data_IF_395493922487
#
_entry.id   IF_395493922487
#
_cell.length_a   1.000
_cell.length_b   1.000
_cell.length_c   1.000
_cell.angle_alpha   90.00
_cell.angle_beta   90.00
_cell.angle_gamma   90.00
#
_symmetry.space_group_name_H-M   'P 1'
#
loop_
_entity.id
_entity.type
_entity.pdbx_description
1 polymer ?
#
# COMPACT_ATOMS: atom_id res chain seq x y z
N UNK A 1 0.45 -49.23 -31.25
CA UNK A 1 -0.17 -48.77 -30.37
C UNK A 1 -0.41 -47.37 -30.48
N UNK A 2 -1.45 -47.17 -31.58
CA UNK A 2 -1.84 -45.78 -32.14
C UNK A 2 -2.66 -45.01 -31.12
N UNK A 3 -1.60 -44.31 -30.22
CA UNK A 3 -2.56 -42.78 -29.78
C UNK A 3 -2.94 -42.04 -30.50
N UNK A 4 -4.62 -42.37 -29.86
CA UNK A 4 -5.97 -41.61 -30.79
C UNK A 4 -6.08 -39.91 -29.81
N UNK A 5 -5.04 -39.24 -30.49
CA UNK A 5 -6.36 -37.81 -30.08
C UNK A 5 -7.29 -37.77 -30.88
N UNK A 6 -8.35 -37.33 -29.46
CA UNK A 6 -9.38 -37.10 -29.45
C UNK A 6 -9.23 -35.58 -29.62
N UNK A 7 -10.14 -35.14 -30.86
CA UNK A 7 -10.17 -33.77 -31.15
C UNK A 7 -11.26 -33.46 -30.73
N UNK A 8 -11.07 -32.17 -29.75
CA UNK A 8 -12.27 -31.43 -29.09
C UNK A 8 -13.20 -30.73 -30.21
N UNK A 9 -14.35 -31.50 -30.23
CA UNK A 9 -15.59 -30.70 -30.86
C UNK A 9 -15.64 -29.08 -31.27
N UNK A 10 -15.12 -28.33 -32.36
CA UNK A 10 -15.75 -27.28 -32.21
C UNK A 10 -16.95 -26.14 -31.17
N UNK A 11 -17.91 -26.94 -31.02
CA UNK A 11 -19.07 -26.36 -30.39
C UNK A 11 -18.66 -25.95 -28.79
N UNK A 12 -17.48 -26.93 -28.10
CA UNK A 12 -17.38 -26.93 -26.95
C UNK A 12 -16.42 -25.98 -26.75
N UNK A 13 -15.29 -25.79 -27.82
CA UNK A 13 -14.42 -24.38 -27.81
C UNK A 13 -15.47 -23.30 -27.68
N UNK A 14 -16.78 -23.01 -28.85
CA UNK A 14 -17.34 -22.01 -29.18
C UNK A 14 -17.58 -21.63 -27.65
N UNK A 15 -18.66 -22.87 -26.78
CA UNK A 15 -19.07 -22.66 -25.60
C UNK A 15 -18.23 -22.28 -24.44
N UNK A 16 -16.26 -22.59 -24.33
CA UNK A 16 -15.46 -22.64 -23.39
C UNK A 16 -15.27 -20.95 -23.75
N UNK A 17 -15.39 -20.61 -24.98
CA UNK A 17 -14.83 -19.16 -25.19
C UNK A 17 -16.39 -18.05 -24.71
N UNK A 18 -17.25 -18.66 -24.55
CA UNK A 18 -18.63 -17.66 -25.09
C UNK A 18 -18.15 -17.60 -22.96
N UNK A 19 -18.33 -18.69 -22.39
CA UNK A 19 -18.22 -18.51 -20.58
C UNK A 19 -17.13 -17.68 -20.41
N UNK A 20 -15.65 -17.83 -21.09
CA UNK A 20 -14.54 -17.06 -20.71
C UNK A 20 -14.47 -15.82 -20.98
N UNK A 21 -15.56 -14.82 -22.04
CA UNK A 21 -15.76 -14.39 -22.19
C UNK A 21 -16.75 -13.21 -21.27
N UNK A 22 -18.17 -14.22 -21.11
CA UNK A 22 -19.30 -13.64 -20.18
C UNK A 22 -18.37 -13.51 -18.44
N UNK A 23 -17.72 -14.11 -17.77
CA UNK A 23 -17.01 -14.27 -17.10
C UNK A 23 -15.60 -12.88 -16.91
N UNK A 24 -15.04 -12.62 -18.11
CA UNK A 24 -14.07 -11.68 -18.23
C UNK A 24 -14.85 -10.12 -18.12
N UNK A 25 -16.00 -10.04 -18.56
CA UNK A 25 -17.31 -9.05 -18.48
C UNK A 25 -17.44 -8.38 -17.61
N UNK A 26 -17.94 -9.60 -16.60
CA UNK A 26 -18.51 -9.52 -15.45
C UNK A 26 -17.31 -8.90 -14.04
N UNK A 27 -16.20 -9.33 -14.15
CA UNK A 27 -14.96 -9.23 -13.71
C UNK A 27 -14.64 -7.25 -13.94
N UNK A 28 -14.70 -7.42 -15.50
CA UNK A 28 -14.77 -5.83 -15.48
C UNK A 28 -15.70 -4.81 -15.12
N UNK A 29 -16.80 -5.34 -15.00
CA UNK A 29 -17.72 -4.32 -13.92
C UNK A 29 -17.64 -4.46 -12.84
N UNK A 30 -17.31 -5.24 -11.99
CA UNK A 30 -17.04 -5.26 -10.74
C UNK A 30 -15.27 -4.30 -10.21
N UNK A 31 -14.68 -4.20 -11.38
CA UNK A 31 -13.38 -3.21 -11.13
C UNK A 31 -13.87 -1.99 -11.17
N UNK A 32 -14.90 -1.75 -12.01
CA UNK A 32 -15.38 -0.16 -12.64
C UNK A 32 -16.51 0.18 -11.85
N UNK A 33 -16.74 -0.47 -11.07
CA UNK A 33 -17.85 -0.35 -10.20
C UNK A 33 -16.72 -0.19 -8.45
N UNK A 34 -15.83 -0.97 -8.23
CA UNK A 34 -14.74 -0.54 -7.21
C UNK A 34 -13.74 0.41 -7.20
N UNK A 35 -13.17 0.20 -8.52
CA UNK A 35 -11.98 0.92 -8.37
C UNK A 35 -11.84 1.78 -8.99
N UNK A 36 -12.25 1.70 -10.50
CA UNK A 36 -11.74 2.61 -11.74
C UNK A 36 -12.17 2.52 -12.85
N UNK A 37 -12.75 2.83 -13.86
CA UNK A 37 -13.55 2.44 -14.97
C UNK A 37 -12.90 2.26 -16.05
N UNK A 38 -11.85 2.57 -15.79
CA UNK A 38 -10.60 3.26 -17.23
C UNK A 38 -9.59 2.40 -17.00
N UNK A 39 -9.66 2.26 -15.83
CA UNK A 39 -7.67 1.58 -15.11
C UNK A 39 -7.05 0.25 -16.18
N UNK A 40 -7.98 -0.39 -16.94
CA UNK A 40 -7.85 -1.54 -17.20
C UNK A 40 -8.29 -2.01 -18.83
N UNK A 41 -8.55 -0.75 -19.66
CA UNK A 41 -8.67 -0.41 -20.85
C UNK A 41 -7.36 -0.57 -21.85
N UNK A 42 -7.49 -2.11 -22.81
CA UNK A 42 -6.42 -2.29 -23.41
C UNK A 42 -5.08 -2.45 -22.93
N UNK A 43 -5.18 -2.75 -21.23
CA UNK A 43 -3.81 -3.18 -20.43
C UNK A 43 -4.29 -5.00 -19.70
N UNK A 44 -2.48 -5.16 -20.45
CA UNK A 44 -2.85 -6.98 -20.20
C UNK A 44 -2.62 -7.10 -18.36
N UNK A 45 -3.93 -7.81 -17.41
CA UNK A 45 -4.29 -7.64 -16.26
C UNK A 45 -4.57 -9.09 -15.74
N UNK A 46 -3.61 -9.13 -14.76
CA UNK A 46 -3.83 -10.73 -13.87
C UNK A 46 -4.94 -10.37 -13.29
N UNK A 47 -5.64 -11.35 -13.11
CA UNK A 47 -6.92 -11.85 -12.13
C UNK A 47 -6.80 -12.96 -11.60
N UNK A 48 -6.48 -12.80 -10.02
CA UNK A 48 -6.25 -13.65 -9.22
C UNK A 48 -7.17 -13.81 -7.91
N UNK A 49 -7.74 -14.66 -8.35
CA UNK A 49 -9.26 -15.40 -7.54
C UNK A 49 -8.31 -15.97 -6.58
N UNK A 50 -8.87 -15.77 -5.68
CA UNK A 50 -8.26 -16.48 -3.73
C UNK A 50 -9.60 -16.99 -2.93
N UNK A 51 -9.25 -17.89 -2.50
CA UNK A 51 -10.32 -18.19 -1.19
C UNK A 51 -9.11 -18.08 -0.09
N UNK A 52 -9.74 -17.63 1.12
CA UNK A 52 -8.94 -17.35 1.99
C UNK A 52 -9.10 -18.88 2.95
N UNK A 53 -7.25 -18.78 3.07
CA UNK A 53 -6.66 -19.87 3.85
C UNK A 53 -6.03 -19.47 4.67
N UNK A 54 -6.34 -20.00 5.87
CA UNK A 54 -6.08 -19.76 6.65
C UNK A 54 -4.25 -20.41 7.12
N UNK A 55 -3.40 -18.90 7.18
CA UNK A 55 -2.30 -19.23 7.27
C UNK A 55 -1.40 -18.80 8.51
N UNK A 56 -1.12 -19.03 9.27
CA UNK A 56 0.28 -18.53 9.84
C UNK A 56 1.36 -18.34 10.32
N UNK A 57 2.36 -17.43 9.44
CA UNK A 57 3.34 -17.39 9.85
C UNK A 57 4.03 -17.96 10.78
N UNK A 58 3.70 -17.51 11.66
CA UNK A 58 4.37 -17.49 13.48
C UNK A 58 3.26 -18.48 14.54
N UNK A 59 3.62 -19.56 13.90
CA UNK A 59 2.36 -20.40 14.55
C UNK A 59 2.86 -21.07 16.41
N UNK A 60 4.07 -21.16 16.98
CA UNK A 60 4.90 -20.73 17.93
C UNK A 60 4.01 -19.42 18.74
N UNK A 61 4.77 -18.04 18.41
CA UNK A 61 4.31 -17.20 18.87
C UNK A 61 2.66 -17.40 19.12
N UNK A 62 1.98 -17.54 18.11
CA UNK A 62 0.36 -17.46 18.20
C UNK A 62 -0.20 -18.28 19.74
N UNK A 63 0.61 -19.34 19.94
CA UNK A 63 -0.07 -20.37 20.58
C UNK A 63 0.48 -19.89 21.79
N UNK A 64 1.18 -18.73 22.29
CA UNK A 64 1.41 -17.97 23.34
C UNK A 64 0.17 -16.88 23.93
N UNK A 65 -0.72 -16.42 23.12
CA UNK A 65 -1.32 -15.63 23.23
C UNK A 65 -0.91 -14.26 24.12
N UNK A 66 -0.02 -13.82 24.16
CA UNK A 66 0.51 -13.11 24.59
C UNK A 66 0.19 -11.56 23.74
N UNK A 67 -0.42 -10.12 24.41
CA UNK A 67 -0.36 -8.85 24.04
C UNK A 67 0.37 -7.81 24.53
N UNK A 68 1.18 -7.18 24.03
CA UNK A 68 1.98 -7.54 22.31
C UNK A 68 2.72 -8.86 22.39
N UNK A 69 2.38 -9.67 21.09
CA UNK A 69 3.00 -10.93 21.08
C UNK A 69 4.28 -10.76 20.71
N UNK A 70 5.72 -11.11 21.41
CA UNK A 70 7.43 -11.30 21.34
C UNK A 70 7.67 -11.61 19.48
N UNK A 71 8.77 -11.08 20.07
CA UNK A 71 9.39 -11.28 18.53
C UNK A 71 10.16 -12.39 18.11
N UNK A 72 9.91 -13.01 16.73
CA UNK A 72 10.64 -13.93 16.33
C UNK A 72 12.04 -14.37 16.42
N UNK A 73 12.27 -15.41 16.76
CA UNK A 73 14.38 -15.76 16.54
C UNK A 73 14.50 -16.09 15.51
N UNK A 74 15.12 -16.05 15.02
CA UNK A 74 16.13 -16.71 13.80
C UNK A 74 15.88 -17.66 13.34
N UNK A 75 15.27 -18.76 13.98
CA UNK A 75 14.62 -20.15 13.47
C UNK A 75 13.69 -19.78 13.28
N UNK A 76 12.61 -19.52 13.93
CA UNK A 76 11.45 -19.02 13.63
C UNK A 76 11.16 -17.90 12.23
N UNK A 77 11.87 -17.16 12.11
CA UNK A 77 11.92 -16.03 10.68
C UNK A 77 12.29 -17.12 9.99
N UNK A 78 13.01 -18.28 9.52
CA UNK A 78 13.40 -19.27 8.75
C UNK A 78 12.29 -19.75 8.28
N UNK A 79 11.75 -20.53 9.13
CA UNK A 79 10.44 -21.33 9.32
C UNK A 79 9.24 -20.43 8.04
N UNK A 80 9.03 -19.28 8.62
CA UNK A 80 7.75 -18.17 8.29
C UNK A 80 8.53 -18.13 6.65
N UNK A 81 9.70 -18.37 6.08
CA UNK A 81 10.37 -17.76 4.69
C UNK A 81 10.02 -18.89 3.93
N UNK A 82 10.84 -20.31 4.71
CA UNK A 82 9.82 -21.63 4.38
C UNK A 82 8.47 -21.54 3.55
N UNK A 83 6.98 -21.03 4.73
CA UNK A 83 6.34 -21.05 4.21
C UNK A 83 5.64 -20.10 3.30
N UNK A 84 6.25 -18.76 2.85
CA UNK A 84 6.19 -17.97 1.95
C UNK A 84 6.65 -18.47 0.87
N UNK A 85 7.72 -19.03 0.69
CA UNK A 85 7.99 -19.85 -0.55
C UNK A 85 7.45 -21.10 -1.05
N UNK A 86 6.25 -21.41 -0.41
CA UNK A 86 5.30 -21.95 -1.20
C UNK A 86 4.52 -20.95 -1.70
N UNK A 87 4.24 -19.82 -1.69
CA UNK A 87 3.40 -19.05 -2.42
C UNK A 87 3.16 -18.64 -3.74
N UNK A 88 2.54 -18.31 -3.87
CA UNK A 88 2.63 -17.95 -5.49
C UNK A 88 3.20 -16.22 -5.80
N UNK A 89 3.73 -16.04 -6.14
CA UNK A 89 4.21 -15.06 -5.69
C UNK A 89 4.36 -13.92 -7.09
N UNK A 90 3.66 -12.44 -7.14
CA UNK A 90 3.71 -11.67 -8.20
C UNK A 90 4.86 -10.95 -8.44
N UNK A 91 5.84 -10.36 -9.41
CA UNK A 91 6.22 -9.53 -9.79
C UNK A 91 6.14 -8.56 -10.69
N UNK A 92 5.22 -8.83 -11.75
CA UNK A 92 5.26 -7.77 -12.97
C UNK A 92 3.93 -7.62 -13.30
N UNK A 93 3.55 -6.61 -13.95
CA UNK A 93 2.41 -5.72 -14.60
C UNK A 93 1.25 -5.39 -13.29
N UNK A 94 -0.06 -5.71 -14.10
CA UNK A 94 -1.29 -5.27 -12.79
C UNK A 94 -1.70 -6.03 -12.49
N UNK A 95 -1.98 -6.50 -11.48
CA UNK A 95 -2.88 -7.68 -10.19
C UNK A 95 -3.63 -7.07 -9.73
N UNK A 96 -5.22 -8.04 -10.28
CA UNK A 96 -6.31 -7.88 -9.36
C UNK A 96 -6.64 -9.06 -8.73
N UNK A 97 -6.29 -8.46 -7.23
CA UNK A 97 -6.77 -9.99 -6.20
C UNK A 97 -8.25 -9.93 -6.23
N UNK A 98 -8.91 -11.23 -6.07
CA UNK A 98 -10.14 -11.19 -5.95
C UNK A 98 -10.61 -11.58 -4.98
N UNK A 99 -11.79 -11.72 -3.81
CA UNK A 99 -12.05 -12.61 -2.45
C UNK A 99 -13.27 -13.60 -3.75
N UNK A 100 -13.12 -14.88 -3.67
CA UNK A 100 -14.12 -15.86 -4.14
C UNK A 100 -15.22 -16.30 -3.03
N UNK A 101 -14.92 -15.88 -2.07
CA UNK A 101 -15.84 -15.92 -0.50
C UNK A 101 -16.62 -15.13 -0.16
N UNK A 102 -16.56 -13.79 -0.67
CA UNK A 102 -17.16 -12.05 -0.39
C UNK A 102 -17.60 -11.90 -1.69
N UNK A 103 -18.18 -11.93 -2.63
CA UNK A 103 -19.14 -11.71 -3.79
C UNK A 103 -18.17 -11.08 -4.35
N UNK A 104 -16.84 -11.62 -4.74
CA UNK A 104 -15.95 -11.28 -5.02
C UNK A 104 -15.66 -9.71 -5.41
N UNK A 105 -15.27 -9.62 -4.33
CA UNK A 105 -15.00 -8.32 -3.88
C UNK A 105 -13.51 -8.05 -4.26
N UNK A 106 -13.03 -7.04 -5.17
CA UNK A 106 -11.64 -6.69 -4.55
C UNK A 106 -10.78 -6.64 -3.60
N UNK A 107 -9.64 -7.35 -3.17
CA UNK A 107 -8.94 -6.91 -2.09
C UNK A 107 -7.77 -6.24 -2.46
N UNK A 108 -7.29 -6.07 -3.34
CA UNK A 108 -6.15 -5.36 -3.89
C UNK A 108 -6.10 -5.57 -5.47
N UNK A 109 -5.71 -3.81 -5.73
CA UNK A 109 -5.63 -3.86 -6.99
C UNK A 109 -3.77 -3.76 -6.99
N UNK A 110 -2.75 -4.22 -7.77
CA UNK A 110 -1.28 -3.71 -7.03
C UNK A 110 -0.51 -3.87 -8.50
N UNK A 111 -0.08 -2.81 -8.82
CA UNK A 111 1.25 -2.40 -9.82
C UNK A 111 3.02 -2.34 -10.12
N UNK A 112 3.41 -2.92 -10.71
CA UNK A 112 4.63 -3.36 -10.52
C UNK A 112 5.14 -2.45 -11.86
N UNK A 113 5.74 -1.35 -11.53
CA UNK A 113 6.77 -0.57 -12.51
C UNK A 113 8.33 -0.92 -12.60
N UNK A 114 8.61 -1.38 -13.93
CA UNK A 114 10.40 -1.60 -13.68
C UNK A 114 10.91 0.30 -13.08
N UNK A 115 12.10 0.66 -12.47
CA UNK A 115 12.63 2.07 -12.69
C UNK A 115 13.22 2.67 -13.65
N UNK A 116 13.57 1.42 -14.53
CA UNK A 116 13.59 1.74 -15.94
C UNK A 116 12.47 2.70 -17.38
N UNK A 117 11.39 1.96 -16.83
CA UNK A 117 10.24 2.16 -17.63
C UNK A 117 9.58 3.67 -16.91
N UNK A 118 9.64 4.10 -15.90
CA UNK A 118 9.47 5.12 -14.93
C UNK A 118 10.08 6.73 -16.09
N UNK A 119 9.19 7.74 -16.68
CA UNK A 119 9.43 8.65 -17.25
C UNK A 119 10.43 9.42 -16.36
N UNK A 120 10.79 10.30 -16.71
CA UNK A 120 12.04 11.31 -16.01
C UNK A 120 10.82 12.07 -15.14
N UNK A 121 9.75 12.23 -15.58
CA UNK A 121 9.12 13.60 -14.66
C UNK A 121 8.37 12.40 -13.48
N UNK A 122 8.22 11.32 -13.33
CA UNK A 122 7.41 10.38 -12.59
C UNK A 122 8.94 10.26 -11.44
N UNK A 123 9.87 9.75 -12.10
CA UNK A 123 11.25 9.41 -11.44
C UNK A 123 11.42 10.73 -10.50
N UNK A 124 11.06 12.10 -11.02
CA UNK A 124 11.26 13.05 -9.94
C UNK A 124 10.60 13.47 -9.23
N UNK A 125 8.93 12.95 -9.82
CA UNK A 125 7.85 12.87 -8.16
C UNK A 125 8.13 12.21 -7.59
N UNK A 126 8.62 10.89 -8.03
CA UNK A 126 8.69 9.72 -6.62
C UNK A 126 9.92 10.48 -5.67
N UNK A 127 11.11 10.29 -6.10
CA UNK A 127 12.34 11.41 -5.55
C UNK A 127 12.35 12.28 -4.58
N UNK A 128 11.10 12.63 -5.06
CA UNK A 128 10.60 14.42 -4.49
C UNK A 128 10.21 14.07 -3.49
N UNK A 129 9.15 12.97 -3.17
CA UNK A 129 8.39 12.33 -1.99
C UNK A 129 9.06 11.51 -1.05
N UNK A 130 9.90 11.19 -1.47
CA UNK A 130 10.91 9.48 -0.84
C UNK A 130 11.88 10.82 0.18
N UNK A 131 12.94 11.45 -0.73
CA UNK A 131 13.55 12.79 0.16
C UNK A 131 12.66 13.25 1.13
N UNK A 132 11.78 13.60 0.90
CA UNK A 132 10.41 14.44 1.59
C UNK A 132 10.29 13.16 3.23
N UNK A 133 10.19 12.21 2.93
CA UNK A 133 9.67 11.40 3.91
C UNK A 133 11.25 10.94 4.76
N UNK A 134 12.43 11.06 3.84
CA UNK A 134 13.78 11.05 4.79
C UNK A 134 13.93 12.11 5.49
N UNK A 135 13.95 13.02 5.07
CA UNK A 135 14.18 14.37 5.58
C UNK A 135 12.99 14.91 6.71
N UNK A 136 11.78 14.06 6.76
CA UNK A 136 10.90 14.15 7.83
C UNK A 136 11.48 13.73 9.06
N UNK A 137 12.32 12.37 8.95
CA UNK A 137 12.85 11.22 10.10
C UNK A 137 13.54 12.49 11.31
N UNK A 138 13.95 13.62 10.84
CA UNK A 138 14.63 15.18 11.84
C UNK A 138 13.40 15.56 13.01
N UNK A 139 12.39 15.58 11.93
CA UNK A 139 11.32 16.31 12.90
C UNK A 139 10.50 15.81 13.02
N UNK A 140 10.36 13.94 12.98
CA UNK A 140 9.05 13.47 13.68
C UNK A 140 9.87 11.99 14.70
N UNK A 141 9.21 11.25 15.12
CA UNK A 141 9.50 9.96 16.16
C UNK A 141 9.09 8.99 15.56
N UNK A 142 10.03 8.01 15.52
CA UNK A 142 9.33 6.94 15.28
C UNK A 142 7.98 6.34 16.25
N UNK A 143 7.02 6.05 15.28
CA UNK A 143 5.88 5.47 15.87
C UNK A 143 5.49 4.12 16.52
N UNK A 144 5.20 3.40 16.93
CA UNK A 144 4.69 2.27 17.28
C UNK A 144 6.10 1.07 17.53
N UNK A 145 7.23 1.36 18.25
CA UNK A 145 8.35 1.13 18.38
C UNK A 145 8.10 -0.22 19.52
N UNK A 146 6.96 -0.72 20.01
CA UNK A 146 6.74 -1.85 21.28
C UNK A 146 5.89 -2.50 20.11
N UNK A 147 5.73 -2.14 19.11
CA UNK A 147 4.96 -3.26 18.59
C UNK A 147 5.32 -3.75 17.06
N UNK A 148 6.15 -3.13 16.67
CA UNK A 148 7.39 -3.28 15.62
C UNK A 148 7.92 -4.22 15.76
N UNK A 149 8.22 -5.82 14.96
CA UNK A 149 9.40 -7.11 15.17
C UNK A 149 10.36 -6.34 14.95
N UNK A 150 10.86 -5.78 13.76
CA UNK A 150 11.88 -5.13 12.85
C UNK A 150 11.77 -3.40 12.30
N UNK A 151 13.15 -2.88 12.00
CA UNK A 151 12.79 -2.09 11.84
C UNK A 151 12.53 -0.43 12.06
N UNK A 152 11.96 0.90 11.84
CA UNK A 152 10.94 1.85 11.78
C UNK A 152 10.05 2.37 10.89
N UNK A 153 8.70 2.44 11.89
CA UNK A 153 8.11 2.85 11.45
C UNK A 153 7.41 4.72 11.74
N UNK A 154 7.57 5.77 10.75
CA UNK A 154 7.69 6.99 11.13
C UNK A 154 6.23 7.36 10.22
N UNK A 155 5.99 8.87 11.00
CA UNK A 155 4.57 9.14 10.83
C UNK A 155 4.80 10.62 10.12
N UNK A 156 4.10 11.78 9.53
CA UNK A 156 3.53 13.00 9.33
C UNK A 156 2.13 13.25 9.19
N UNK A 157 1.86 14.79 9.56
CA UNK A 157 0.46 15.07 9.19
C UNK A 157 -0.02 14.73 10.52
N UNK A 158 -1.49 15.05 10.52
CA UNK A 158 -2.26 14.70 11.64
C UNK A 158 -2.41 13.26 12.28
N UNK A 159 -2.36 13.26 13.40
CA UNK A 159 -2.28 12.16 14.44
C UNK A 159 -4.03 11.71 14.48
N UNK A 160 -3.94 10.69 14.34
CA UNK A 160 -5.06 9.41 14.60
C UNK A 160 -5.58 9.78 16.32
N UNK A 161 -6.56 10.64 16.18
CA UNK A 161 -7.39 10.26 17.73
C UNK A 161 -8.48 9.15 18.24
N UNK A 162 -7.39 8.69 18.99
CA UNK A 162 -8.54 7.59 19.47
C UNK A 162 -8.87 7.33 20.68
N UNK A 163 -9.37 8.88 21.31
CA UNK A 163 -9.89 9.31 22.55
C UNK A 163 -10.87 10.71 21.80
N UNK A 164 -12.39 10.11 22.60
CA UNK A 164 -13.45 11.28 22.71
C UNK A 164 -12.76 12.63 23.48
N UNK A 165 -13.10 13.75 22.79
CA UNK A 165 -12.87 14.89 23.30
C UNK A 165 -11.21 15.44 23.77
N UNK A 166 -10.25 14.40 22.71
CA UNK A 166 -8.66 14.81 22.79
C UNK A 166 -8.80 15.76 21.19
N UNK A 167 -8.05 16.55 21.50
CA UNK A 167 -7.13 17.72 20.06
C UNK A 167 -6.49 16.81 19.31
N UNK A 168 -7.20 16.51 17.98
CA UNK A 168 -5.99 16.00 17.07
C UNK A 168 -4.39 16.82 17.81
N UNK A 169 -4.22 16.31 17.66
CA UNK A 169 -2.30 16.40 17.57
C UNK A 169 -2.16 16.47 16.52
N UNK A 170 -0.68 16.30 16.24
CA UNK A 170 0.56 16.65 14.62
C UNK A 170 1.46 15.55 15.32
N UNK A 171 2.29 14.59 14.59
CA UNK A 171 3.26 14.15 14.86
C UNK A 171 4.33 14.95 14.19
N UNK A 172 5.07 15.51 15.57
CA UNK A 172 5.94 16.16 15.75
C UNK A 172 7.57 16.13 16.75
N UNK A 173 8.23 16.11 16.71
CA UNK A 173 9.63 16.07 17.65
C UNK A 173 9.42 17.61 18.32
N UNK A 174 8.96 17.73 18.72
CA UNK A 174 8.77 20.06 19.25
C UNK A 174 10.64 19.89 19.30
N UNK A 175 11.33 19.29 20.08
CA UNK A 175 12.89 19.98 20.39
C UNK A 175 13.27 20.35 18.95
N UNK A 176 13.62 19.38 17.80
CA UNK A 176 14.00 19.49 16.85
C UNK A 176 13.42 20.43 16.17
N UNK A 177 12.37 20.99 15.67
CA UNK A 177 11.63 22.12 15.33
C UNK A 177 12.28 23.42 15.75
N UNK A 178 12.43 23.49 17.50
CA UNK A 178 13.09 24.56 18.07
C UNK A 178 14.05 24.68 17.98
N UNK A 179 15.02 23.85 17.77
CA UNK A 179 16.00 23.70 17.39
C UNK A 179 16.80 24.20 16.09
N UNK A 180 15.25 24.05 14.99
CA UNK A 180 15.38 24.44 13.54
C UNK A 180 14.47 24.86 13.04
N UNK A 181 13.60 26.01 13.36
CA UNK A 181 12.51 26.10 12.60
C UNK A 181 12.84 26.58 11.75
N UNK A 182 13.65 27.45 10.98
CA UNK A 182 13.58 27.82 9.59
C UNK A 182 13.34 26.47 8.50
N UNK A 183 14.83 25.45 8.97
CA UNK A 183 14.79 24.35 8.15
C UNK A 183 12.97 23.58 8.22
N UNK A 184 12.72 23.76 9.38
CA UNK A 184 11.31 22.77 9.86
C UNK A 184 10.46 23.75 8.61
N UNK A 185 10.56 24.85 8.42
CA UNK A 185 9.34 25.82 7.71
C UNK A 185 9.72 25.48 5.98
N UNK A 186 10.88 25.65 6.42
CA UNK A 186 11.55 24.87 3.97
C UNK A 186 11.25 23.83 4.06
N UNK A 187 10.73 22.71 5.46
CA UNK A 187 10.21 21.26 4.74
C UNK A 187 8.89 20.97 4.92
N UNK A 188 7.99 21.61 5.38
CA UNK A 188 6.73 21.60 5.84
C UNK A 188 5.84 21.85 4.41
N UNK A 189 6.80 23.28 4.13
CA UNK A 189 5.81 23.83 2.27
C UNK A 189 6.31 23.27 1.48
N UNK A 190 7.09 21.81 1.48
CA UNK A 190 7.29 20.66 0.28
C UNK A 190 6.00 19.90 0.57
N UNK A 191 5.06 20.34 1.52
CA UNK A 191 3.94 19.12 1.82
C UNK A 191 2.84 19.00 0.73
N UNK A 192 2.29 20.22 0.77
CA UNK A 192 1.35 20.32 -0.27
C UNK A 192 1.60 19.78 -1.74
N UNK A 193 2.75 19.79 -2.23
CA UNK A 193 3.55 18.68 -3.58
C UNK A 193 3.22 17.53 -3.55
N UNK A 194 3.98 16.87 -2.05
CA UNK A 194 3.82 15.70 -1.55
C UNK A 194 2.09 15.34 -1.91
N UNK A 195 1.60 16.11 -1.43
CA UNK A 195 -0.36 15.50 -0.83
C UNK A 195 -0.81 15.40 -2.39
N UNK A 196 -0.07 16.74 -3.73
CA UNK A 196 -0.43 16.22 -5.08
C UNK A 196 0.23 15.17 -5.84
N UNK A 197 1.34 14.44 -5.35
CA UNK A 197 1.83 13.84 -6.33
C UNK A 197 1.03 12.41 -5.55
N UNK A 198 1.03 12.14 -4.61
CA UNK A 198 0.42 10.77 -3.79
C UNK A 198 -1.32 10.55 -3.87
N UNK A 199 -1.74 11.81 -3.73
CA UNK A 199 -3.06 12.10 -4.18
C UNK A 199 -3.32 11.97 -5.63
N UNK A 200 -2.82 12.57 -6.54
CA UNK A 200 -2.64 12.16 -8.13
C UNK A 200 -2.19 10.44 -8.62
N UNK A 201 -1.51 9.84 -8.15
CA UNK A 201 -0.91 8.30 -8.14
C UNK A 201 -2.19 7.70 -7.70
N UNK A 202 -2.27 8.11 -6.54
CA UNK A 202 -4.01 7.57 -5.67
C UNK A 202 -5.33 7.24 -6.61
N UNK A 203 -5.03 8.37 -7.16
CA UNK A 203 -6.61 8.77 -7.40
C UNK A 203 -6.39 8.36 -9.25
N UNK A 204 -5.09 8.17 -10.07
CA UNK A 204 -5.06 7.90 -11.17
C UNK A 204 -5.35 5.90 -10.79
N UNK A 205 -5.05 5.31 -9.95
CA UNK A 205 -4.65 3.94 -9.74
C UNK A 205 -6.42 3.06 -9.35
N UNK A 206 -7.13 4.17 -8.50
CA UNK A 206 -8.08 3.90 -7.79
C UNK A 206 -8.93 4.92 -7.82
N UNK A 207 -9.94 5.40 -8.48
CA UNK A 207 -10.71 7.02 -8.46
C UNK A 207 -11.92 6.93 -7.13
N UNK A 208 -12.54 5.30 -7.55
CA UNK A 208 -13.32 5.49 -6.75
C UNK A 208 -13.35 5.53 -4.70
N UNK A 209 -12.08 4.66 -4.54
CA UNK A 209 -11.04 4.57 -3.30
C UNK A 209 -10.87 6.10 -2.61
N UNK A 210 -10.37 7.23 -3.75
CA UNK A 210 -9.87 7.72 -3.53
C UNK A 210 -10.95 9.11 -2.94
N UNK A 211 -12.15 9.23 -4.03
CA UNK A 211 -12.56 9.68 -4.18
C UNK A 211 -13.52 9.56 -2.95
N UNK A 212 -14.06 8.20 -1.78
CA UNK A 212 -14.30 8.12 -0.91
C UNK A 212 -13.76 8.42 0.36
N UNK A 213 -12.39 8.19 0.26
CA UNK A 213 -11.76 8.88 1.25
C UNK A 213 -11.64 10.17 1.11
N UNK A 214 -11.50 11.04 0.37
CA UNK A 214 -11.69 12.63 0.19
C UNK A 214 -13.08 12.68 0.66
N UNK A 215 -13.54 12.11 0.82
CA UNK A 215 -15.28 12.43 1.24
C UNK A 215 -15.39 12.34 2.46
N UNK A 216 -14.79 11.11 3.22
CA UNK A 216 -14.53 10.34 4.73
C UNK A 216 -14.24 12.06 5.01
N UNK A 217 -13.14 12.66 4.34
CA UNK A 217 -12.63 13.54 5.16
C UNK A 217 -13.22 15.11 4.97
N UNK A 218 -14.10 15.24 4.11
CA UNK A 218 -14.59 16.78 3.54
C UNK A 218 -15.85 16.68 5.23
N UNK A 219 -16.33 15.57 5.40
CA UNK A 219 -17.57 15.06 5.96
C UNK A 219 -17.06 15.13 7.37
N UNK A 220 -15.88 15.22 7.99
CA UNK A 220 -15.71 15.00 9.03
C UNK A 220 -14.49 15.85 9.04
N UNK A 221 -14.86 16.89 8.42
CA UNK A 221 -13.69 18.42 8.63
C UNK A 221 -12.08 17.76 8.66
N UNK A 222 -12.03 16.55 8.74
CA UNK A 222 -10.63 16.00 8.63
C UNK A 222 -9.53 17.01 7.41
N UNK A 223 -8.52 17.22 7.94
CA UNK A 223 -7.26 18.27 7.31
C UNK A 223 -6.17 17.71 6.28
N UNK A 224 -6.01 17.67 5.62
CA UNK A 224 -5.16 17.09 4.81
C UNK A 224 -3.70 17.32 5.13
N UNK A 225 -2.57 16.29 5.47
CA UNK A 225 -1.45 15.91 5.94
C UNK A 225 -0.64 17.06 5.91
N UNK A 226 -0.89 17.44 4.34
CA UNK A 226 -0.08 18.86 4.27
C UNK A 226 -0.35 20.25 5.00
N UNK A 227 -1.55 20.04 5.56
CA UNK A 227 -2.04 21.52 5.98
C UNK A 227 -1.51 21.58 7.61
N UNK A 228 -1.23 23.05 8.11
CA UNK A 228 -1.14 23.07 9.26
C UNK A 228 -2.15 23.76 10.41
N UNK A 229 -3.69 23.33 9.21
CA UNK A 229 -4.25 24.34 10.25
C UNK A 229 -5.48 23.03 10.14
N UNK A 230 -6.52 22.85 11.23
CA UNK A 230 -7.15 21.86 11.46
C UNK A 230 -8.32 21.71 10.85
N UNK A 231 -9.10 23.15 10.30
CA UNK A 231 -10.44 23.42 9.13
C UNK A 231 -9.65 23.80 7.94
N UNK A 232 -8.34 23.67 7.55
CA UNK A 232 -8.30 23.71 6.14
C UNK A 232 -9.38 22.66 4.80
N UNK A 233 -9.33 23.72 4.30
CA UNK A 233 -10.03 23.29 2.61
C UNK A 233 -9.13 22.74 1.92
N UNK A 234 -9.60 21.02 1.86
CA UNK A 234 -9.59 20.13 0.79
C UNK A 234 -8.90 20.82 -0.73
N UNK A 235 -7.96 20.32 -0.98
CA UNK A 235 -7.90 20.91 -2.24
C UNK A 235 -8.45 19.29 -3.16
N UNK A 236 -8.23 19.51 -4.45
CA UNK A 236 -8.75 18.64 -5.28
C UNK A 236 -8.25 17.01 -5.29
N UNK A 237 -6.99 17.14 -4.88
CA UNK A 237 -5.60 16.30 -4.63
C UNK A 237 -5.46 15.80 -3.29
N UNK A 238 -6.16 16.43 -2.32
CA UNK A 238 -6.16 15.62 -0.51
C UNK A 238 -7.32 14.68 -0.33
N UNK A 239 -6.53 13.57 -0.13
CA UNK A 239 -7.04 12.10 0.68
C UNK A 239 -6.75 11.61 1.65
N UNK A 240 -5.63 12.10 2.52
CA UNK A 240 -5.42 11.60 3.42
C UNK A 240 -4.93 12.39 4.82
N UNK A 241 -5.13 12.33 5.64
CA UNK A 241 -4.69 13.20 6.96
C UNK A 241 -3.05 12.59 7.48
N UNK A 242 -2.78 12.06 6.96
CA UNK A 242 -1.26 11.48 7.26
C UNK A 242 -0.74 10.48 6.71
N UNK A 243 0.92 10.55 6.57
CA UNK A 243 1.61 9.31 5.44
C UNK A 243 2.35 8.38 7.02
N UNK A 244 2.44 7.39 7.07
CA UNK A 244 3.52 6.46 7.61
C UNK A 244 4.00 6.16 6.44
N UNK A 245 5.55 5.57 6.54
CA UNK A 245 6.35 5.49 6.25
C UNK A 245 7.26 4.64 6.82
N UNK A 246 8.29 3.51 6.07
CA UNK A 246 8.95 2.39 6.82
C UNK A 246 10.18 2.69 6.62
N UNK A 247 11.02 2.30 7.07
CA UNK A 247 12.59 2.08 7.09
C UNK A 247 13.36 1.25 7.84
N UNK A 248 14.71 0.15 7.19
CA UNK A 248 15.49 -0.45 7.72
C UNK A 248 14.86 -1.82 8.02
N UNK A 249 14.44 -2.60 7.23
CA UNK A 249 13.37 -3.65 7.19
C UNK A 249 12.29 -3.62 8.32
N UNK A 250 11.31 -3.16 8.32
CA UNK A 250 9.64 -2.64 9.28
C UNK A 250 9.44 -3.89 8.73
N UNK A 251 8.70 -4.47 9.94
CA UNK A 251 7.91 -5.30 9.91
C UNK A 251 7.14 -5.67 11.36
N UNK A 252 5.92 -6.13 11.47
CA UNK A 252 5.29 -6.12 12.32
C UNK A 252 4.35 -7.77 12.78
N UNK A 253 4.30 -8.08 13.65
CA UNK A 253 3.43 -9.37 14.23
C UNK A 253 2.02 -9.31 13.21
N UNK A 254 1.71 -10.18 12.38
CA UNK A 254 0.45 -10.03 11.20
C UNK A 254 -0.89 -9.70 12.29
N UNK A 255 -1.56 -9.08 12.15
CA UNK A 255 -2.68 -8.55 12.77
C UNK A 255 -4.05 -7.81 11.76
N UNK A 256 -5.11 -7.65 12.02
CA UNK A 256 -6.27 -8.06 11.43
C UNK A 256 -6.60 -5.95 12.02
N UNK A 257 -6.67 -5.43 11.38
CA UNK A 257 -6.73 -3.61 12.15
C UNK A 257 -8.72 -3.89 11.85
N UNK A 258 -9.27 -3.17 13.14
CA UNK A 258 -10.71 -3.36 13.18
C UNK A 258 -11.08 -1.68 13.13
N UNK A 259 -12.45 -1.31 12.73
CA UNK A 259 -12.97 -0.32 13.01
C UNK A 259 -12.44 1.19 12.25
N UNK A 260 -11.18 0.64 11.00
CA UNK A 260 -11.10 1.31 10.03
C UNK A 260 -12.52 2.31 9.19
N UNK A 261 -12.89 3.25 8.81
CA UNK A 261 -13.83 3.70 8.18
C UNK A 261 -13.77 3.65 6.48
N UNK A 262 -12.55 3.43 6.13
CA UNK A 262 -12.34 3.60 4.55
C UNK A 262 -11.80 2.02 4.28
N UNK A 263 -12.24 1.73 3.60
CA UNK A 263 -11.71 0.07 2.67
C UNK A 263 -10.41 0.00 2.12
N UNK A 264 -10.22 1.08 1.51
CA UNK A 264 -8.93 0.97 0.65
C UNK A 264 -8.24 1.96 1.52
N UNK A 265 -6.47 1.18 1.24
CA UNK A 265 -5.52 2.35 1.85
C UNK A 265 -4.51 2.19 0.14
N UNK A 266 -3.84 3.47 0.40
CA UNK A 266 -2.60 3.45 -0.71
C UNK A 266 -1.36 2.96 -0.19
N UNK A 267 -0.86 2.40 -0.72
CA UNK A 267 0.67 1.97 -0.56
C UNK A 267 1.66 2.40 -1.46
N UNK A 268 2.65 2.51 -1.29
CA UNK A 268 3.64 3.31 -2.63
C UNK A 268 5.00 2.38 -1.43
N UNK A 269 5.99 1.27 -2.80
CA UNK A 269 7.08 0.36 -2.31
C UNK A 269 7.57 1.36 -3.64
N UNK A 270 9.33 1.75 -2.65
CA UNK A 270 9.75 2.38 -3.75
C UNK A 270 11.61 1.93 -2.92
N UNK A 271 12.43 1.23 -3.77
CA UNK A 271 13.66 1.67 -3.23
C UNK A 271 14.01 2.78 -2.92
N UNK A 272 14.90 3.12 -1.94
CA UNK A 272 15.30 4.19 -1.53
C UNK A 272 16.76 3.91 -0.98
N UNK A 273 17.90 5.07 -1.30
CA UNK A 273 19.20 5.16 -0.61
C UNK A 273 19.13 5.37 0.89
N UNK A 274 19.40 4.69 1.60
CA UNK A 274 19.42 4.60 3.19
C UNK A 274 19.75 5.86 3.48
N UNK A 275 20.80 6.23 3.17
CA UNK A 275 21.75 7.73 3.42
C UNK A 275 20.86 9.25 3.06
N UNK A 276 19.92 9.58 1.98
CA UNK A 276 19.56 10.15 1.46
C UNK A 276 17.64 10.21 1.32
N UNK A 277 17.75 8.99 0.92
CA UNK A 277 16.04 8.43 0.44
C UNK A 277 16.18 9.05 -0.91
N UNK A 278 16.81 9.25 -1.94
CA UNK A 278 17.32 8.95 -3.25
C UNK A 278 16.71 7.99 -3.95
N UNK A 279 15.99 8.26 -4.92
CA UNK A 279 15.71 6.74 -5.75
C UNK A 279 16.79 6.08 -6.15
N UNK A 280 16.49 4.60 -5.63
CA UNK A 280 18.12 3.85 -5.98
C UNK A 280 18.04 3.73 -7.77
N UNK A 281 19.77 3.74 -8.00
CA UNK A 281 19.37 3.27 -9.35
C UNK A 281 19.11 1.89 -10.04
N UNK A 282 18.96 1.19 -11.26
CA UNK A 282 18.89 -0.34 -11.59
C UNK A 282 19.68 -0.81 -11.26
N UNK A 283 19.29 -2.12 -10.82
CA UNK A 283 20.53 -2.89 -10.64
C UNK A 283 21.06 -2.90 -9.12
N UNK A 284 20.47 -2.17 -8.15
CA UNK A 284 20.96 -2.15 -6.76
C UNK A 284 20.87 -3.52 -6.31
N UNK A 285 21.25 -3.57 -4.98
CA UNK A 285 20.89 -4.82 -4.30
C UNK A 285 20.25 -4.57 -2.61
N UNK A 286 19.12 -4.84 -2.53
CA UNK A 286 18.40 -4.39 -1.75
C UNK A 286 18.71 -5.41 -0.26
N UNK A 287 19.16 -4.61 0.84
CA UNK A 287 19.59 -5.57 2.48
C UNK A 287 17.88 -4.90 2.67
N UNK A 288 17.39 -6.09 3.16
CA UNK A 288 16.27 -6.92 4.71
C UNK A 288 15.17 -6.60 3.27
N UNK A 289 14.79 -7.00 2.44
CA UNK A 289 13.24 -7.02 1.85
C UNK A 289 13.41 -7.43 -0.07
N UNK A 290 12.67 -8.09 0.26
CA UNK A 290 12.51 -9.51 -1.28
C UNK A 290 11.96 -8.76 -3.01
N UNK A 291 11.75 -7.35 -2.21
CA UNK A 291 10.99 -6.72 -3.67
C UNK A 291 11.85 -5.88 -4.46
N UNK A 292 12.07 -6.84 -5.32
CA UNK A 292 13.00 -6.77 -6.73
C UNK A 292 12.97 -5.61 -7.26
N UNK A 293 13.89 -4.69 -7.62
CA UNK A 293 13.85 -3.30 -8.72
C UNK A 293 12.99 -2.56 -9.55
N UNK A 294 11.71 -2.10 -8.48
CA UNK A 294 10.68 -2.25 -9.56
C UNK A 294 9.53 -1.28 -8.53
N UNK A 295 8.95 -0.68 -8.58
CA UNK A 295 8.05 0.17 -7.57
C UNK A 295 6.71 -0.20 -7.70
N UNK A 296 6.45 -0.89 -6.04
CA UNK A 296 5.05 -1.71 -6.30
C UNK A 296 4.17 -0.38 -5.81
N UNK A 297 2.70 0.01 -6.01
CA UNK A 297 1.95 0.81 -5.98
C UNK A 297 0.59 -0.16 -5.50
N UNK A 298 0.13 -0.41 -4.41
CA UNK A 298 -1.29 -0.89 -4.20
C UNK A 298 -2.19 -0.24 -3.87
N UNK A 299 -4.06 -0.41 -4.31
CA UNK A 299 -4.58 0.08 -3.36
C UNK A 299 -5.53 -1.17 -2.77
N UNK A 300 -5.09 -1.25 -1.26
CA UNK A 300 -5.77 -2.44 -0.71
C UNK A 300 -6.50 -2.90 0.07
N UNK A 301 -7.32 -3.31 0.57
CA UNK A 301 -8.16 -3.55 2.34
C UNK A 301 -7.49 -3.71 3.47
N UNK A 302 -7.48 -2.77 4.35
CA UNK A 302 -6.80 -3.17 5.67
C UNK A 302 -7.44 -4.29 6.67
N UNK A 303 -9.21 -4.00 5.87
CA UNK A 303 -9.87 -5.59 7.16
C UNK A 303 -10.18 -6.65 6.11
N UNK A 304 -9.90 -8.00 6.64
CA UNK A 304 -10.42 -8.54 6.29
C UNK A 304 -10.69 -10.31 7.45
N UNK A 305 -11.51 -10.23 8.18
CA UNK A 305 -12.25 -11.38 9.06
C UNK A 305 -12.10 -12.70 8.62
#
# INVERSE_FOLDING_TARGET
>A
METTEESIPIRNIMKSNARRKRRQNNRHSEYSLEIQASGINGQKVVWSIQKYRQCHLYPAIRAEKKNPPRRPTAEELQQAEDIVDTFHSFDHGKVIVIDKENDGKIIAVIEFIPIDQLSDAEKKEIKFVTTFLHQSKKFVNPVGRSRGWGGKMWAVGWRKCMKALEIIGRYIKYFAVRASPKEYCQHVSKASKVSKILGKMFKNMADIPFETNRQIMKDNEIPSFSSSEFNSRLSKLDCAPHITFTTHGFFNPPHTDKGDVTDYAFALFVPTNSADGTLADPGYDVTGGDSFSRITTAASTSSRK
#
